data_IF_998726792887
#
_entry.id   IF_998726792887
#
_cell.length_a   1.000
_cell.length_b   1.000
_cell.length_c   1.000
_cell.angle_alpha   90.00
_cell.angle_beta   90.00
_cell.angle_gamma   90.00
#
_symmetry.space_group_name_H-M   'P 1'
#
loop_
_entity.id
_entity.type
_entity.pdbx_description
1 polymer ?
#
# COMPACT_ATOMS: atom_id res chain seq x y z
N UNK A 1 81.22 45.65 -22.56
CA UNK A 1 81.24 44.50 -23.46
C UNK A 1 81.18 43.39 -22.05
N UNK A 2 81.94 43.53 -20.64
CA UNK A 2 81.37 42.85 -19.24
C UNK A 2 80.28 42.85 -19.27
N UNK A 3 78.86 43.54 -18.96
CA UNK A 3 77.88 43.58 -18.60
C UNK A 3 76.83 42.78 -19.30
N UNK A 4 76.85 42.78 -20.76
CA UNK A 4 76.30 42.11 -21.72
C UNK A 4 76.12 40.35 -21.09
N UNK A 5 78.02 40.25 -20.65
CA UNK A 5 78.30 38.88 -20.69
C UNK A 5 77.61 38.44 -20.28
N UNK A 6 77.83 39.13 -18.18
CA UNK A 6 77.42 38.70 -17.50
C UNK A 6 75.62 38.60 -17.14
N UNK A 7 75.14 39.32 -17.80
CA UNK A 7 73.50 39.26 -17.90
C UNK A 7 73.48 38.13 -18.52
N UNK A 8 74.13 37.70 -19.99
CA UNK A 8 73.65 36.48 -20.76
C UNK A 8 73.86 35.41 -20.04
N UNK A 9 74.92 35.24 -19.41
CA UNK A 9 75.35 33.83 -18.55
C UNK A 9 74.35 33.70 -17.07
N UNK A 10 74.10 34.90 -16.35
CA UNK A 10 73.46 35.28 -15.24
C UNK A 10 71.71 34.40 -15.43
N UNK A 11 71.47 35.00 -16.46
CA UNK A 11 69.49 34.32 -16.74
C UNK A 11 69.94 32.89 -17.29
N UNK A 12 70.00 32.62 -18.09
CA UNK A 12 70.47 31.13 -18.40
C UNK A 12 70.85 29.70 -17.00
N UNK A 13 71.34 30.51 -16.01
CA UNK A 13 71.88 29.83 -14.67
C UNK A 13 70.46 30.06 -13.91
N UNK A 14 69.61 31.24 -13.18
CA UNK A 14 68.94 31.41 -12.58
C UNK A 14 67.64 30.56 -13.33
N UNK A 15 67.22 30.35 -14.61
CA UNK A 15 66.06 29.63 -15.29
C UNK A 15 66.36 28.07 -15.20
N UNK A 16 67.93 28.04 -15.28
CA UNK A 16 68.35 26.29 -14.67
C UNK A 16 67.74 25.92 -13.23
N UNK A 17 68.58 27.41 -12.08
CA UNK A 17 68.24 26.59 -11.28
C UNK A 17 66.45 26.96 -10.42
N UNK A 18 65.64 27.63 -10.90
CA UNK A 18 64.22 27.36 -10.88
C UNK A 18 63.68 26.39 -11.59
N UNK A 19 64.36 25.97 -12.28
CA UNK A 19 63.44 24.45 -13.33
C UNK A 19 64.11 23.53 -12.31
N UNK A 20 65.30 23.18 -11.88
CA UNK A 20 65.84 22.38 -10.99
C UNK A 20 64.87 22.06 -9.68
N UNK A 21 64.77 23.39 -9.00
CA UNK A 21 64.10 23.66 -7.73
C UNK A 21 62.57 23.22 -7.69
N UNK A 22 61.74 23.66 -8.65
CA UNK A 22 60.63 22.89 -9.76
C UNK A 22 60.39 21.58 -9.73
N UNK A 23 61.48 21.43 -10.37
CA UNK A 23 61.49 19.86 -10.67
C UNK A 23 61.59 18.55 -8.88
N UNK A 24 62.63 19.20 -8.29
CA UNK A 24 62.54 18.68 -6.94
C UNK A 24 61.77 19.10 -6.01
N UNK A 25 60.69 20.18 -6.27
CA UNK A 25 59.86 20.53 -5.27
C UNK A 25 58.40 19.59 -6.18
N UNK A 26 58.24 19.25 -7.11
CA UNK A 26 57.56 17.99 -7.49
C UNK A 26 57.35 16.85 -7.42
N UNK A 27 59.07 16.10 -7.41
CA UNK A 27 59.51 14.85 -7.15
C UNK A 27 59.51 14.70 -5.69
N UNK A 28 59.43 15.70 -4.20
CA UNK A 28 59.05 15.42 -3.13
C UNK A 28 58.19 15.23 -2.55
N UNK A 29 56.78 16.17 -3.73
CA UNK A 29 55.00 15.64 -3.51
C UNK A 29 54.80 14.77 -3.68
N UNK A 30 55.44 13.72 -4.71
CA UNK A 30 55.36 12.52 -5.26
C UNK A 30 55.97 11.45 -4.37
N UNK A 31 56.86 11.72 -4.13
CA UNK A 31 57.44 10.74 -2.55
C UNK A 31 56.42 10.76 -1.32
N UNK A 32 55.81 12.26 -1.00
CA UNK A 32 55.02 12.16 0.10
C UNK A 32 53.57 11.58 0.04
N UNK A 33 53.16 11.60 -1.59
CA UNK A 33 51.90 11.24 -1.64
C UNK A 33 51.97 9.26 -1.63
N UNK A 34 52.68 8.91 -2.50
CA UNK A 34 53.01 7.64 -2.35
C UNK A 34 53.47 6.97 -0.65
N UNK A 35 54.22 7.66 -0.02
CA UNK A 35 54.24 7.05 1.14
C UNK A 35 52.87 6.96 1.98
N UNK A 36 52.41 8.01 1.77
CA UNK A 36 50.82 8.48 2.51
C UNK A 36 50.04 7.37 1.53
N UNK A 37 49.96 7.05 0.64
CA UNK A 37 49.24 6.40 -0.56
C UNK A 37 49.48 4.88 0.20
N UNK A 38 50.45 3.90 0.51
CA UNK A 38 51.57 2.85 1.50
C UNK A 38 50.98 2.82 2.36
N UNK A 39 50.48 3.76 3.22
CA UNK A 39 50.03 3.67 4.77
C UNK A 39 48.73 3.50 4.77
N UNK A 40 47.55 4.43 3.89
CA UNK A 40 46.39 4.05 3.91
C UNK A 40 46.15 2.32 3.42
N UNK A 41 47.10 2.32 2.57
CA UNK A 41 46.47 0.77 2.16
C UNK A 41 47.27 -0.34 2.99
N UNK A 42 48.16 -0.44 3.97
CA UNK A 42 48.30 -1.04 4.84
C UNK A 42 47.65 -0.97 5.57
N UNK A 43 47.17 0.00 6.34
CA UNK A 43 46.28 0.30 7.47
C UNK A 43 45.00 -0.39 6.88
N UNK A 44 44.37 -0.15 6.07
CA UNK A 44 43.24 -0.98 5.48
C UNK A 44 43.07 -2.56 5.38
N UNK A 45 44.48 -2.80 4.92
CA UNK A 45 44.23 -4.38 5.13
C UNK A 45 44.02 -5.14 6.03
N UNK A 46 45.00 -4.36 7.44
CA UNK A 46 45.29 -4.82 8.89
C UNK A 46 43.81 -4.69 9.30
N UNK A 47 42.97 -3.62 9.16
CA UNK A 47 41.43 -3.35 9.56
C UNK A 47 40.24 -4.19 8.55
N UNK A 48 40.34 -5.00 7.55
CA UNK A 48 39.93 -5.52 6.88
C UNK A 48 40.26 -7.12 7.53
N UNK A 49 41.79 -7.47 8.10
CA UNK A 49 41.88 -8.58 8.38
C UNK A 49 41.43 -8.98 10.35
N UNK A 50 41.25 -7.65 10.78
CA UNK A 50 40.59 -7.56 12.05
C UNK A 50 39.07 -7.83 11.83
N UNK A 51 38.60 -7.12 10.85
CA UNK A 51 36.91 -7.31 10.46
C UNK A 51 36.99 -9.04 10.22
N UNK A 52 37.36 -9.26 9.49
CA UNK A 52 37.26 -10.70 9.13
C UNK A 52 37.69 -11.50 10.53
N UNK A 53 38.52 -11.37 11.17
CA UNK A 53 38.93 -11.90 12.60
C UNK A 53 37.57 -12.34 13.19
N UNK A 54 36.83 -10.87 13.57
CA UNK A 54 35.58 -10.85 14.34
C UNK A 54 34.60 -11.75 14.17
N UNK A 55 34.12 -11.82 12.21
CA UNK A 55 33.23 -12.35 12.07
C UNK A 55 33.48 -14.18 12.23
N UNK A 56 35.03 -14.64 12.15
CA UNK A 56 35.72 -15.59 12.47
C UNK A 56 35.22 -16.04 14.10
N UNK A 57 35.49 -15.35 15.19
CA UNK A 57 35.34 -15.66 16.22
C UNK A 57 33.75 -15.87 16.31
N UNK A 58 33.08 -15.02 15.75
CA UNK A 58 31.35 -15.27 16.14
C UNK A 58 31.15 -16.92 16.02
N UNK A 59 31.71 -17.69 14.94
CA UNK A 59 30.98 -18.40 14.61
C UNK A 59 31.65 -20.03 15.72
N UNK A 60 32.84 -19.87 16.52
CA UNK A 60 33.42 -20.59 17.44
C UNK A 60 32.20 -21.30 18.44
N UNK A 61 32.13 -22.16 18.91
CA UNK A 61 31.32 -22.75 19.95
C UNK A 61 32.07 -23.62 21.18
N UNK A 62 33.49 -23.64 21.39
CA UNK A 62 33.82 -24.11 22.07
C UNK A 62 34.53 -22.42 23.23
N UNK A 63 34.00 -22.47 24.24
CA UNK A 63 34.24 -21.10 24.96
C UNK A 63 35.99 -20.66 25.15
N UNK A 64 37.11 -21.64 25.24
CA UNK A 64 38.36 -21.51 25.29
C UNK A 64 39.08 -21.27 24.04
N UNK A 65 38.32 -21.58 22.44
CA UNK A 65 38.72 -21.39 21.14
C UNK A 65 38.32 -19.43 21.09
N UNK A 66 36.67 -19.09 21.51
CA UNK A 66 36.63 -18.00 21.57
C UNK A 66 37.44 -17.00 22.27
N UNK A 67 37.95 -17.16 23.48
CA UNK A 67 38.57 -16.63 24.11
C UNK A 67 39.76 -16.73 23.40
N UNK A 68 40.53 -17.37 23.30
CA UNK A 68 42.27 -17.46 22.56
C UNK A 68 41.56 -16.68 20.88
N UNK A 69 40.41 -16.35 20.51
CA UNK A 69 40.79 -15.74 19.13
C UNK A 69 39.92 -14.07 19.82
N UNK A 70 39.34 -13.91 20.78
CA UNK A 70 38.74 -12.68 21.41
C UNK A 70 40.98 -11.97 21.64
N UNK A 71 41.63 -13.48 22.30
CA UNK A 71 42.69 -12.18 22.81
C UNK A 71 43.59 -12.36 21.50
N UNK A 72 43.46 -12.88 20.51
CA UNK A 72 44.55 -12.04 19.45
C UNK A 72 44.02 -11.36 18.82
N UNK A 73 42.56 -11.34 18.71
CA UNK A 73 41.79 -9.65 18.14
C UNK A 73 42.06 -8.66 18.89
N UNK A 74 42.38 -9.01 20.32
CA UNK A 74 42.99 -7.71 20.96
C UNK A 74 44.16 -7.35 20.81
N UNK A 75 44.86 -8.04 20.74
CA UNK A 75 46.62 -8.03 20.81
C UNK A 75 46.72 -7.52 19.18
N UNK A 76 45.83 -7.58 17.98
CA UNK A 76 45.85 -7.12 16.47
C UNK A 76 45.25 -5.58 16.45
N UNK A 77 43.98 -5.56 17.61
CA UNK A 77 43.83 -4.07 17.35
C UNK A 77 44.99 -2.98 18.16
N UNK A 78 45.24 -4.36 19.34
CA UNK A 78 46.74 -3.22 20.21
C UNK A 78 48.00 -2.90 19.10
N UNK A 79 48.10 -3.85 18.15
CA UNK A 79 49.43 -3.31 17.64
C UNK A 79 48.93 -2.57 15.99
N UNK A 80 47.77 -2.57 16.09
CA UNK A 80 47.31 -1.44 15.00
C UNK A 80 47.12 -0.02 15.65
N UNK A 81 47.19 0.28 16.64
CA UNK A 81 46.94 1.41 17.38
C UNK A 81 48.00 1.71 17.82
N UNK A 82 49.11 1.20 18.15
CA UNK A 82 50.69 1.20 18.90
C UNK A 82 50.89 1.93 17.51
N UNK A 83 51.15 1.17 15.90
CA UNK A 83 51.56 1.67 14.68
C UNK A 83 51.09 2.88 14.15
N UNK A 84 49.80 3.43 14.66
CA UNK A 84 49.00 4.60 14.16
C UNK A 84 49.89 5.63 14.72
N UNK A 85 49.70 5.17 16.27
CA UNK A 85 50.54 6.32 17.44
C UNK A 85 51.90 6.40 17.01
N UNK A 86 52.68 5.59 16.73
CA UNK A 86 53.86 5.94 16.21
C UNK A 86 53.66 6.76 14.90
N UNK A 87 52.96 6.65 13.75
CA UNK A 87 52.92 7.38 12.44
C UNK A 87 52.30 8.99 12.90
N UNK A 88 51.29 8.92 14.02
CA UNK A 88 51.24 10.62 14.45
C UNK A 88 52.48 11.22 15.03
N UNK A 89 53.30 10.58 15.83
CA UNK A 89 54.70 10.97 16.12
C UNK A 89 55.74 11.51 14.85
N UNK A 90 55.69 10.60 14.17
CA UNK A 90 56.50 10.70 12.88
C UNK A 90 56.11 11.57 12.23
N UNK A 91 55.06 11.85 11.75
CA UNK A 91 54.01 13.00 11.30
C UNK A 91 54.35 14.15 11.68
N UNK A 92 53.93 14.32 12.79
CA UNK A 92 54.09 15.65 13.94
C UNK A 92 55.34 16.22 14.28
N UNK A 93 56.65 15.20 14.26
CA UNK A 93 57.96 15.14 13.98
C UNK A 93 57.91 16.23 12.12
N UNK A 94 58.18 15.74 11.22
CA UNK A 94 58.12 15.93 10.10
C UNK A 94 57.67 17.27 10.10
N UNK A 95 56.44 17.57 10.30
CA UNK A 95 55.83 18.94 9.98
C UNK A 95 57.02 19.98 11.25
N UNK A 96 57.50 19.77 12.08
CA UNK A 96 57.84 20.36 13.08
C UNK A 96 59.38 20.51 12.18
N UNK A 97 60.08 19.84 11.66
CA UNK A 97 60.93 19.88 10.67
C UNK A 97 61.11 21.02 9.67
N UNK A 98 59.76 20.63 9.06
CA UNK A 98 59.50 21.14 7.64
C UNK A 98 59.34 22.45 8.09
N UNK A 99 58.53 23.30 9.31
CA UNK A 99 58.53 24.29 9.79
C UNK A 99 59.73 25.09 9.86
N UNK A 100 60.76 24.32 10.78
CA UNK A 100 61.81 25.03 10.67
C UNK A 100 63.14 24.60 9.63
N UNK A 101 63.02 24.12 8.70
CA UNK A 101 63.69 24.63 7.30
C UNK A 101 62.57 25.76 6.51
N UNK A 102 61.11 25.87 6.73
CA UNK A 102 60.57 26.97 6.16
C UNK A 102 61.01 28.55 6.72
N UNK A 103 61.42 28.37 8.33
CA UNK A 103 62.08 29.41 8.71
C UNK A 103 63.26 29.36 8.46
N UNK A 104 64.14 28.75 8.04
CA UNK A 104 65.77 28.70 7.79
C UNK A 104 65.68 29.55 6.26
N UNK A 105 64.93 28.95 5.62
CA UNK A 105 65.12 29.94 3.95
C UNK A 105 64.44 30.88 4.35
N UNK A 106 63.19 31.04 4.86
CA UNK A 106 63.02 32.38 4.80
C UNK A 106 63.85 33.75 5.48
N UNK A 107 64.70 33.21 6.76
CA UNK A 107 66.02 33.73 7.14
C UNK A 107 67.26 33.95 5.93
N UNK A 108 67.73 32.71 5.06
CA UNK A 108 68.52 32.72 4.37
C UNK A 108 67.64 33.86 3.29
N UNK A 109 66.97 33.58 2.86
CA UNK A 109 66.42 34.78 1.47
C UNK A 109 66.32 36.28 2.16
N UNK A 110 65.94 37.00 3.32
CA UNK A 110 66.11 37.90 3.79
C UNK A 110 67.78 38.60 3.65
N UNK A 111 68.67 37.46 3.96
CA UNK A 111 69.82 37.51 4.46
C UNK A 111 70.62 37.88 2.49
N UNK A 112 69.72 37.27 2.04
CA UNK A 112 70.45 37.22 0.15
C UNK A 112 69.40 38.63 -0.42
N UNK A 113 68.43 38.95 -0.09
CA UNK A 113 68.16 40.22 -0.25
C UNK A 113 68.80 41.44 0.45
N UNK A 114 68.91 41.75 1.27
CA UNK A 114 69.70 42.17 1.89
C UNK A 114 71.13 42.46 1.30
N UNK A 115 71.83 41.87 1.34
CA UNK A 115 73.30 41.50 0.06
C UNK A 115 72.98 42.08 -1.00
N UNK A 116 71.98 41.44 -2.01
CA UNK A 116 71.76 42.36 -3.14
C UNK A 116 71.64 43.71 -3.00
N UNK A 117 70.52 43.92 -2.09
CA UNK A 117 70.29 45.79 -1.68
C UNK A 117 71.69 46.68 -1.81
N UNK A 118 72.43 45.80 -0.79
CA UNK A 118 73.84 46.46 -0.59
C UNK A 118 74.91 46.66 -1.71
N UNK A 119 74.57 45.19 -2.61
CA UNK A 119 75.26 45.36 -4.07
C UNK A 119 74.32 46.24 -4.97
N UNK A 120 73.29 46.55 -5.18
CA UNK A 120 72.66 47.24 -6.28
C UNK A 120 72.88 48.92 -5.94
N UNK A 121 72.92 49.45 -4.48
CA UNK A 121 73.00 50.53 -3.86
C UNK A 121 74.64 50.98 -4.24
N UNK A 122 75.57 49.83 -3.99
CA UNK A 122 76.75 49.89 -4.57
C UNK A 122 77.14 50.43 -6.10
N UNK A 123 76.26 49.34 -6.95
CA UNK A 123 76.56 49.47 -7.96
C UNK A 123 76.08 50.58 -8.54
N UNK A 124 74.35 51.42 -7.88
CA UNK A 124 73.92 53.07 -8.10
C UNK A 124 74.96 53.88 -7.58
N UNK A 125 75.35 53.80 -6.65
CA UNK A 125 76.68 54.47 -6.44
C UNK A 125 77.91 54.92 -7.31
N UNK A 126 78.13 53.15 -7.83
CA UNK A 126 79.45 53.68 -8.98
C UNK A 126 79.10 54.04 -10.23
N UNK A 127 77.76 53.77 -10.88
CA UNK A 127 76.92 54.41 -11.68
C UNK A 127 76.92 55.87 -11.73
N UNK A 128 76.38 56.37 -10.45
CA UNK A 128 76.26 57.97 -9.90
C UNK A 128 77.26 58.60 -10.48
N UNK A 129 78.62 58.37 -9.73
CA UNK A 129 79.64 58.32 -9.83
C UNK A 129 80.59 58.31 -11.45
N UNK A 130 80.33 57.92 -11.85
CA UNK A 130 80.93 57.47 -13.21
C UNK A 130 79.91 58.58 -14.23
N UNK A 131 78.70 58.63 -14.07
CA UNK A 131 77.65 59.27 -14.98
C UNK A 131 78.29 60.94 -14.58
N UNK A 132 78.38 61.08 -13.21
CA UNK A 132 78.59 62.83 -12.89
C UNK A 132 80.36 62.91 -13.32
N UNK A 133 81.30 61.95 -13.45
CA UNK A 133 82.12 62.11 -14.30
C UNK A 133 82.14 62.42 -16.01
N UNK A 134 81.58 61.31 -16.38
CA UNK A 134 81.04 61.42 -17.84
C UNK A 134 80.29 62.69 -18.02
N UNK A 135 79.41 62.96 -17.11
CA UNK A 135 79.17 64.64 -17.34
C UNK A 135 79.54 65.80 -16.69
N UNK A 136 81.62 65.03 -16.59
CA UNK A 136 82.22 65.85 -16.15
C UNK A 136 83.11 66.11 -17.38
N UNK A 137 82.99 65.38 -18.04
CA UNK A 137 83.58 65.04 -19.52
C UNK A 137 83.33 65.10 -20.88
N UNK A 138 81.26 65.34 -20.96
CA UNK A 138 80.98 65.81 -21.60
C UNK A 138 80.55 67.23 -21.64
N UNK A 139 81.14 67.87 -20.83
CA UNK A 139 81.27 69.23 -21.66
C UNK A 139 81.94 69.65 -22.84
N UNK A 140 81.50 68.59 -23.94
CA UNK A 140 81.64 69.12 -25.64
C UNK A 140 80.18 68.60 -26.43
N UNK A 141 79.81 69.34 -26.12
CA UNK A 141 78.79 69.44 -27.49
C UNK A 141 77.71 68.63 -28.90
N UNK A 142 78.47 67.73 -29.10
CA UNK A 142 77.54 67.00 -30.06
C UNK A 142 76.83 66.18 -30.09
N UNK A 143 76.59 65.00 -29.13
CA UNK A 143 75.92 64.19 -28.20
C UNK A 143 74.63 64.23 -28.09
N UNK A 144 74.64 65.52 -27.52
CA UNK A 144 73.06 65.95 -26.97
C UNK A 144 72.16 66.16 -27.86
N UNK A 145 72.13 66.57 -28.77
CA UNK A 145 71.53 66.97 -30.31
C UNK A 145 70.66 65.22 -30.77
N UNK A 146 71.17 64.46 -30.45
CA UNK A 146 70.92 63.22 -31.35
C UNK A 146 69.80 62.23 -30.38
N UNK A 147 70.18 62.59 -29.11
CA UNK A 147 69.66 62.13 -27.75
C UNK A 147 68.34 62.93 -27.57
N UNK A 148 68.16 64.17 -27.60
CA UNK A 148 66.87 64.89 -27.71
C UNK A 148 66.10 64.39 -28.93
N UNK A 149 65.87 64.71 -29.60
CA UNK A 149 65.31 64.07 -31.56
C UNK A 149 64.25 62.72 -30.87
N UNK A 150 65.35 61.54 -30.69
CA UNK A 150 64.49 60.29 -29.94
C UNK A 150 64.12 60.10 -28.86
N UNK A 151 63.98 60.92 -27.81
CA UNK A 151 62.64 61.23 -26.68
C UNK A 151 61.97 62.07 -27.31
N UNK A 152 62.19 63.02 -27.78
CA UNK A 152 60.46 63.35 -28.06
C UNK A 152 60.21 62.61 -29.71
N UNK A 153 60.67 61.81 -29.98
CA UNK A 153 59.96 60.69 -31.06
C UNK A 153 59.09 59.77 -30.12
N UNK A 154 59.88 59.16 -28.87
CA UNK A 154 59.00 57.76 -27.90
C UNK A 154 57.88 59.05 -27.15
N UNK A 155 57.94 59.74 -26.75
CA UNK A 155 57.09 60.98 -26.33
C UNK A 155 55.77 61.05 -27.44
N UNK A 156 55.94 61.31 -28.21
CA UNK A 156 55.30 61.19 -28.82
C UNK A 156 54.35 59.80 -29.12
N UNK A 157 55.13 58.80 -29.34
CA UNK A 157 54.64 57.47 -29.18
C UNK A 157 53.78 57.14 -28.20
N UNK A 158 54.38 57.23 -27.16
CA UNK A 158 53.57 57.41 -26.06
C UNK A 158 51.83 57.89 -25.75
N UNK A 159 52.26 59.15 -26.30
CA UNK A 159 51.46 60.36 -26.34
C UNK A 159 50.16 59.65 -26.92
N UNK A 160 50.00 59.35 -27.80
CA UNK A 160 49.48 58.30 -28.95
C UNK A 160 49.29 57.11 -28.29
N UNK A 161 49.85 56.04 -28.27
CA UNK A 161 49.16 55.36 -27.15
C UNK A 161 48.42 55.44 -25.91
N UNK A 162 48.23 56.31 -25.04
CA UNK A 162 47.40 56.67 -23.89
C UNK A 162 46.01 57.09 -24.68
N UNK A 163 46.20 57.92 -25.62
CA UNK A 163 44.96 59.02 -26.33
C UNK A 163 44.15 57.24 -26.61
N UNK A 164 45.07 56.55 -27.27
CA UNK A 164 44.00 55.35 -28.02
C UNK A 164 43.86 54.56 -27.09
N UNK A 165 44.44 54.01 -25.51
CA UNK A 165 44.08 53.76 -24.27
C UNK A 165 42.78 54.00 -23.37
N UNK A 166 42.63 55.26 -24.08
CA UNK A 166 41.87 56.53 -22.84
C UNK A 166 40.48 56.23 -23.98
N UNK A 167 41.03 56.48 -25.31
CA UNK A 167 39.35 55.98 -25.98
C UNK A 167 38.64 54.85 -25.74
N UNK A 168 39.35 53.89 -25.85
CA UNK A 168 39.34 51.87 -25.87
C UNK A 168 38.31 52.08 -24.48
N UNK A 169 39.12 53.00 -23.35
CA UNK A 169 38.50 52.79 -21.60
C UNK A 169 37.47 53.31 -22.10
N UNK A 170 37.20 54.19 -22.35
CA UNK A 170 35.92 55.58 -22.64
C UNK A 170 34.57 54.71 -23.21
N UNK A 171 35.28 53.79 -24.53
CA UNK A 171 33.82 52.87 -25.03
C UNK A 171 33.36 51.74 -24.59
N UNK A 172 34.23 51.16 -23.34
CA UNK A 172 34.02 49.79 -22.37
C UNK A 172 33.26 50.34 -21.37
N UNK A 173 32.95 51.46 -20.95
CA UNK A 173 32.55 52.43 -19.85
C UNK A 173 31.08 52.34 -20.47
N UNK A 174 30.90 53.06 -21.53
CA UNK A 174 29.37 53.20 -22.14
C UNK A 174 28.99 52.57 -22.80
N UNK A 175 29.52 51.18 -23.07
CA UNK A 175 29.13 49.60 -23.30
C UNK A 175 28.47 48.88 -22.20
N UNK A 176 29.36 49.10 -21.08
CA UNK A 176 29.40 48.70 -19.27
C UNK A 176 27.98 49.26 -18.60
N UNK A 177 27.66 50.78 -19.00
CA UNK A 177 26.62 51.23 -18.88
C UNK A 177 25.23 51.18 -19.42
N UNK A 178 25.70 50.79 -20.44
CA UNK A 178 24.65 50.50 -21.24
C UNK A 178 23.60 48.89 -21.11
N UNK A 179 24.30 47.89 -20.78
CA UNK A 179 24.48 46.63 -20.76
C UNK A 179 23.47 46.65 -19.26
N UNK A 180 24.22 47.60 -18.46
CA UNK A 180 23.72 47.48 -16.96
C UNK A 180 22.27 47.62 -17.14
N UNK A 181 22.21 48.98 -18.02
CA UNK A 181 20.64 49.51 -17.98
C UNK A 181 19.99 48.39 -18.88
N UNK A 182 20.24 47.83 -19.84
CA UNK A 182 19.39 46.57 -20.51
C UNK A 182 19.19 45.63 -19.59
N UNK A 183 20.08 45.06 -18.85
CA UNK A 183 19.60 44.18 -17.75
C UNK A 183 18.85 44.97 -16.51
N UNK A 184 18.89 45.71 -16.42
CA UNK A 184 18.10 46.13 -15.15
C UNK A 184 16.72 46.68 -15.51
N UNK A 185 16.47 46.89 -16.99
CA UNK A 185 14.87 47.20 -17.45
C UNK A 185 14.68 45.42 -17.60
N UNK A 186 15.01 44.91 -18.62
CA UNK A 186 15.07 43.08 -18.56
C UNK A 186 14.51 42.89 -16.89
N UNK A 187 14.74 43.25 -16.21
CA UNK A 187 14.50 42.06 -15.06
C UNK A 187 13.24 42.85 -14.16
N UNK A 188 13.21 43.99 -14.49
CA UNK A 188 11.70 44.88 -13.87
C UNK A 188 10.45 44.57 -15.12
N UNK A 189 11.03 44.06 -16.57
CA UNK A 189 10.03 43.64 -17.59
C UNK A 189 9.75 42.38 -17.03
N UNK A 190 10.66 41.35 -16.32
CA UNK A 190 10.45 39.92 -16.60
C UNK A 190 9.66 39.58 -14.86
N UNK A 191 9.12 40.52 -14.05
CA UNK A 191 8.88 40.62 -12.57
C UNK A 191 7.53 40.28 -12.70
N UNK A 192 6.61 41.30 -13.50
CA UNK A 192 5.26 40.83 -13.32
C UNK A 192 4.67 39.51 -14.29
N UNK A 193 5.44 39.16 -15.07
CA UNK A 193 5.60 37.71 -15.95
C UNK A 193 5.62 36.45 -14.51
N UNK A 194 6.36 36.79 -13.57
CA UNK A 194 6.87 35.93 -12.32
C UNK A 194 6.07 36.02 -10.94
N UNK A 195 5.31 37.20 -11.21
CA UNK A 195 4.35 37.06 -10.02
C UNK A 195 3.03 36.45 -11.13
N UNK A 196 2.24 36.77 -12.30
CA UNK A 196 1.80 36.14 -12.60
C UNK A 196 1.67 34.79 -12.74
N UNK A 197 2.64 34.08 -13.00
CA UNK A 197 2.97 32.59 -12.88
C UNK A 197 2.60 31.77 -11.60
N UNK A 198 3.67 32.81 -10.82
CA UNK A 198 3.04 32.31 -9.22
C UNK A 198 2.03 32.45 -8.56
N UNK A 199 0.74 32.90 -9.24
CA UNK A 199 -0.72 33.67 -9.16
C UNK A 199 -1.48 32.31 -9.45
N UNK A 200 -1.21 31.55 -10.58
CA UNK A 200 -1.56 30.81 -11.35
C UNK A 200 -1.42 29.62 -10.65
N UNK A 201 -0.16 29.06 -10.76
CA UNK A 201 0.43 28.21 -9.87
C UNK A 201 -0.04 28.15 -8.39
N UNK A 202 -0.52 29.02 -7.71
CA UNK A 202 -1.40 29.34 -6.57
C UNK A 202 -2.61 28.41 -7.17
N UNK A 203 -3.55 29.41 -7.86
CA UNK A 203 -4.68 28.78 -8.36
C UNK A 203 -4.60 27.22 -8.55
N UNK A 204 -4.08 26.74 -9.19
CA UNK A 204 -3.76 25.91 -9.83
C UNK A 204 -4.06 24.46 -8.79
N UNK A 205 -2.85 24.50 -7.77
CA UNK A 205 -2.93 24.60 -6.33
C UNK A 205 -3.95 23.98 -5.35
N UNK A 206 -4.68 25.56 -5.58
CA UNK A 206 -6.41 25.83 -5.00
C UNK A 206 -7.64 24.93 -5.38
N UNK A 207 -7.06 24.90 -6.64
CA UNK A 207 -8.38 24.02 -7.39
C UNK A 207 -7.98 22.37 -7.11
N UNK A 208 -6.57 22.11 -6.99
CA UNK A 208 -6.51 20.73 -7.32
C UNK A 208 -6.44 20.02 -5.62
N UNK A 209 -6.18 20.65 -4.76
CA UNK A 209 -6.67 20.78 -3.68
C UNK A 209 -8.07 20.64 -3.12
N UNK A 210 -8.89 21.30 -3.33
CA UNK A 210 -10.42 21.36 -3.82
C UNK A 210 -11.18 20.06 -4.25
N UNK A 211 -10.64 19.88 -5.54
CA UNK A 211 -10.83 18.75 -6.22
C UNK A 211 -10.56 17.04 -4.98
N UNK A 212 -9.42 17.23 -5.01
CA UNK A 212 -8.94 16.22 -3.82
C UNK A 212 -9.85 15.93 -2.46
N UNK A 213 -10.01 17.09 -1.96
CA UNK A 213 -11.39 17.03 -0.59
C UNK A 213 -12.23 16.79 -1.13
N UNK A 214 -13.19 17.10 -2.65
CA UNK A 214 -13.96 16.26 -3.26
C UNK A 214 -14.43 15.10 -3.30
N UNK A 215 -13.29 13.95 -3.66
CA UNK A 215 -12.73 13.07 -3.95
C UNK A 215 -13.08 12.18 -2.51
N UNK A 216 -12.14 12.62 -1.70
CA UNK A 216 -12.34 12.26 0.24
C UNK A 216 -13.82 12.40 0.38
N UNK A 217 -14.61 13.40 0.52
CA UNK A 217 -15.44 13.52 0.75
C UNK A 217 -16.68 12.51 0.17
N UNK A 218 -16.70 12.25 -1.13
CA UNK A 218 -17.69 11.12 -2.01
C UNK A 218 -16.96 9.88 -1.91
N UNK A 219 -15.90 9.40 -1.14
CA UNK A 219 -15.19 8.12 -1.37
C UNK A 219 -15.74 7.56 0.53
N UNK A 220 -15.45 8.65 1.23
CA UNK A 220 -16.18 8.71 2.39
C UNK A 220 -17.73 8.00 2.48
N UNK A 221 -18.42 8.63 1.75
CA UNK A 221 -19.45 8.58 2.00
C UNK A 221 -20.31 7.40 0.92
N UNK A 222 -19.56 6.98 0.04
CA UNK A 222 -19.54 5.63 -0.83
C UNK A 222 -19.29 4.55 0.06
N UNK A 223 -18.55 4.54 0.66
CA UNK A 223 -18.03 3.67 1.57
C UNK A 223 -19.12 3.25 2.93
N UNK A 224 -19.35 4.42 3.59
CA UNK A 224 -20.37 4.42 4.63
C UNK A 224 -21.78 3.99 3.78
N UNK A 225 -22.59 4.73 2.86
CA UNK A 225 -23.14 3.47 2.21
C UNK A 225 -23.49 2.26 1.31
N UNK A 226 -22.22 1.78 1.13
CA UNK A 226 -21.51 0.39 0.49
C UNK A 226 -22.34 -0.71 2.15
N UNK A 227 -21.25 0.26 3.19
CA UNK A 227 -21.38 -0.60 4.21
C UNK A 227 -22.79 -0.78 5.27
N UNK A 228 -23.76 0.34 5.09
CA UNK A 228 -25.42 0.12 5.41
C UNK A 228 -26.08 -0.76 4.01
N UNK A 229 -25.38 -0.98 2.90
CA UNK A 229 -26.26 -1.52 2.04
C UNK A 229 -25.63 -3.29 2.33
N UNK A 230 -24.68 -3.29 2.71
CA UNK A 230 -24.43 -4.70 3.27
C UNK A 230 -25.01 -5.25 4.35
N UNK A 231 -24.91 -4.48 5.56
CA UNK A 231 -25.78 -4.89 6.77
C UNK A 231 -27.36 -4.94 6.34
N UNK A 232 -28.08 -4.46 5.75
CA UNK A 232 -29.56 -4.04 4.99
C UNK A 232 -29.24 -5.87 4.55
N UNK A 233 -28.31 -6.28 3.49
CA UNK A 233 -28.68 -7.17 2.53
C UNK A 233 -28.50 -8.85 3.85
N UNK A 234 -27.03 -8.06 4.82
CA UNK A 234 -27.12 -9.59 5.40
C UNK A 234 -28.59 -9.97 6.57
N UNK A 235 -29.04 -8.44 7.41
CA UNK A 235 -30.75 -8.35 7.78
C UNK A 235 -31.89 -9.09 6.89
N UNK A 236 -31.80 -9.02 6.15
CA UNK A 236 -32.60 -9.27 4.94
C UNK A 236 -32.15 -11.01 4.61
N UNK A 237 -31.90 -11.67 4.23
CA UNK A 237 -30.69 -12.88 4.54
C UNK A 237 -31.54 -13.33 5.82
N UNK A 238 -30.97 -12.60 7.10
CA UNK A 238 -31.64 -13.42 8.46
C UNK A 238 -32.97 -13.95 8.17
N UNK A 239 -34.07 -12.95 8.23
CA UNK A 239 -35.11 -12.76 8.31
C UNK A 239 -36.09 -13.54 7.25
N UNK A 240 -35.39 -13.34 5.79
CA UNK A 240 -35.87 -15.24 4.92
C UNK A 240 -35.54 -15.93 5.77
N UNK A 241 -34.44 -16.62 6.31
CA UNK A 241 -34.45 -17.89 6.92
C UNK A 241 -35.10 -17.54 7.84
N UNK A 242 -35.42 -17.06 8.76
CA UNK A 242 -36.53 -16.88 9.84
C UNK A 242 -37.85 -17.30 9.74
N UNK A 243 -38.02 -16.78 7.95
CA UNK A 243 -39.63 -16.34 7.70
C UNK A 243 -39.39 -17.98 6.61
N UNK A 244 -38.65 -18.69 5.91
CA UNK A 244 -38.87 -19.74 5.88
C UNK A 244 -38.82 -21.23 7.33
N UNK A 245 -37.94 -20.55 8.27
CA UNK A 245 -38.42 -22.01 9.20
C UNK A 245 -39.69 -21.45 10.08
N UNK A 246 -40.07 -20.79 10.12
CA UNK A 246 -41.43 -20.11 10.71
C UNK A 246 -42.75 -20.38 9.95
N UNK A 247 -42.67 -20.49 8.65
CA UNK A 247 -43.07 -21.08 7.67
C UNK A 247 -43.56 -22.69 7.79
N UNK A 248 -42.42 -23.28 7.78
CA UNK A 248 -42.31 -24.78 8.16
C UNK A 248 -42.68 -25.38 8.93
N UNK A 249 -42.45 -24.58 10.08
CA UNK A 249 -43.10 -24.90 11.39
C UNK A 249 -44.91 -24.83 11.64
N UNK A 250 -45.30 -23.69 11.10
CA UNK A 250 -46.28 -23.55 11.12
C UNK A 250 -47.32 -24.60 9.96
N UNK A 251 -46.75 -25.11 8.61
CA UNK A 251 -47.08 -25.63 8.23
C UNK A 251 -47.32 -27.10 8.69
N UNK A 252 -46.07 -27.78 9.56
CA UNK A 252 -45.65 -29.11 10.58
C UNK A 252 -47.46 -29.37 11.27
N UNK A 253 -46.76 -28.04 12.25
CA UNK A 253 -47.98 -27.91 13.11
C UNK A 253 -50.03 -27.90 12.75
N UNK A 254 -50.13 -27.14 11.29
CA UNK A 254 -51.41 -26.91 10.53
C UNK A 254 -51.58 -28.92 9.75
N UNK A 255 -50.46 -29.40 9.33
CA UNK A 255 -50.41 -31.02 9.18
C UNK A 255 -51.06 -31.44 10.18
N UNK A 256 -50.49 -31.59 11.12
CA UNK A 256 -50.43 -32.96 12.20
C UNK A 256 -51.99 -32.00 13.01
N UNK A 257 -52.71 -30.91 12.88
CA UNK A 257 -53.97 -30.41 13.29
C UNK A 257 -54.87 -31.08 12.59
N UNK A 258 -54.83 -30.90 10.91
CA UNK A 258 -55.48 -31.45 10.13
C UNK A 258 -55.68 -33.34 9.95
N UNK A 259 -54.70 -33.74 10.17
CA UNK A 259 -54.31 -35.30 10.25
C UNK A 259 -55.12 -35.75 11.35
N UNK A 260 -55.02 -35.24 12.36
CA UNK A 260 -55.67 -35.69 13.53
C UNK A 260 -57.26 -35.58 13.24
N UNK A 261 -57.31 -34.08 12.98
CA UNK A 261 -58.91 -33.73 12.63
C UNK A 261 -59.71 -34.90 11.77
N UNK A 262 -59.18 -35.27 10.56
CA UNK A 262 -59.44 -35.88 9.42
C UNK A 262 -59.45 -37.72 10.36
N UNK A 263 -58.45 -38.02 10.71
CA UNK A 263 -58.41 -39.78 11.72
C UNK A 263 -59.87 -39.41 12.33
N UNK A 264 -60.08 -38.08 13.11
CA UNK A 264 -61.00 -38.68 14.05
C UNK A 264 -62.55 -38.56 13.07
N UNK A 265 -62.28 -38.37 11.78
CA UNK A 265 -63.78 -38.53 10.76
C UNK A 265 -63.64 -39.59 10.58
N UNK A 266 -62.46 -39.85 10.33
CA UNK A 266 -62.79 -42.10 9.93
C UNK A 266 -62.68 -42.87 11.00
N UNK A 267 -62.54 -42.32 11.81
CA UNK A 267 -62.89 -43.39 13.41
C UNK A 267 -64.08 -43.07 13.56
N UNK A 268 -64.95 -41.97 13.51
CA UNK A 268 -66.38 -41.90 13.69
C UNK A 268 -67.25 -42.69 12.51
N UNK A 269 -66.54 -42.35 11.09
CA UNK A 269 -67.41 -43.05 9.99
C UNK A 269 -67.04 -44.70 10.10
N UNK A 270 -66.25 -45.23 11.00
CA UNK A 270 -65.48 -46.61 11.05
C UNK A 270 -66.82 -47.13 12.55
N UNK A 271 -66.61 -46.66 13.32
CA UNK A 271 -67.88 -46.66 14.35
C UNK A 271 -69.29 -46.71 13.82
N UNK A 272 -69.91 -46.05 12.61
CA UNK A 272 -71.16 -45.72 11.87
C UNK A 272 -71.38 -47.11 11.13
N UNK A 273 -70.02 -47.62 10.60
CA UNK A 273 -69.91 -48.56 9.25
C UNK A 273 -69.94 -50.02 9.96
N UNK A 274 -68.95 -49.92 10.72
CA UNK A 274 -69.12 -51.23 12.27
C UNK A 274 -70.97 -51.35 12.73
N UNK A 275 -71.25 -50.41 13.40
CA UNK A 275 -73.24 -50.81 13.74
C UNK A 275 -74.13 -50.88 12.47
N UNK A 276 -74.04 -50.38 11.18
CA UNK A 276 -74.81 -50.88 10.11
C UNK A 276 -74.27 -52.16 9.61
N UNK A 277 -73.01 -52.98 9.86
CA UNK A 277 -72.67 -53.89 9.35
C UNK A 277 -73.28 -55.27 10.58
N UNK A 278 -73.12 -55.04 11.39
CA UNK A 278 -73.63 -55.72 12.80
C UNK A 278 -74.82 -55.50 13.30
N UNK A 279 -75.27 -54.32 13.17
CA UNK A 279 -77.12 -54.73 13.42
C UNK A 279 -77.77 -54.17 12.40
N UNK A 280 -77.65 -54.65 11.13
CA UNK A 280 -78.76 -54.01 10.26
C UNK A 280 -78.14 -54.75 9.04
N UNK A 281 -77.58 -55.31 9.03
CA UNK A 281 -77.18 -56.44 7.89
C UNK A 281 -76.53 -57.77 8.68
N UNK A 282 -76.24 -58.04 9.52
CA UNK A 282 -76.20 -59.33 10.51
C UNK A 282 -75.07 -60.08 9.68
N UNK A 283 -73.51 -58.84 9.52
CA UNK A 283 -72.41 -58.88 8.66
C UNK A 283 -71.54 -58.98 9.91
N UNK A 284 -70.17 -59.83 9.79
CA UNK A 284 -69.17 -59.50 10.98
C UNK A 284 -68.26 -58.92 10.15
N UNK A 285 -68.37 -57.69 10.93
CA UNK A 285 -67.50 -56.14 10.62
C UNK A 285 -65.90 -56.56 11.10
N UNK A 286 -64.91 -56.36 9.86
CA UNK A 286 -63.47 -56.54 9.69
C UNK A 286 -62.74 -54.60 9.78
N UNK A 287 -62.36 -54.97 11.15
CA UNK A 287 -61.41 -53.05 10.96
C UNK A 287 -60.62 -53.19 9.87
N UNK A 288 -60.76 -52.10 9.14
CA UNK A 288 -59.79 -51.62 7.60
C UNK A 288 -58.84 -51.38 8.58
N UNK A 289 -57.45 -51.52 8.00
CA UNK A 289 -55.78 -51.27 8.25
C UNK A 289 -55.95 -49.63 7.72
N UNK A 290 -55.53 -48.35 8.73
CA UNK A 290 -55.43 -47.74 8.23
C UNK A 290 -54.13 -47.16 8.28
N UNK A 291 -53.99 -46.57 6.98
CA UNK A 291 -52.15 -45.93 6.73
C UNK A 291 -51.75 -45.27 7.73
N UNK A 292 -50.40 -45.54 7.66
CA UNK A 292 -49.16 -44.54 8.27
C UNK A 292 -49.32 -43.44 8.02
N UNK A 293 -48.95 -42.44 8.52
CA UNK A 293 -48.92 -41.17 8.49
C UNK A 293 -47.38 -41.32 7.75
N UNK A 294 -47.25 -40.92 6.50
CA UNK A 294 -46.13 -40.34 5.22
C UNK A 294 -45.59 -39.08 5.74
N UNK A 295 -45.89 -38.45 7.38
CA UNK A 295 -45.40 -37.24 7.72
C UNK A 295 -45.09 -37.58 9.64
N UNK A 296 -43.21 -37.84 8.96
CA UNK A 296 -42.70 -38.11 10.44
C UNK A 296 -42.31 -36.80 10.95
N UNK A 297 -42.23 -36.23 12.22
CA UNK A 297 -41.50 -34.63 11.96
C UNK A 297 -39.84 -35.26 11.98
N UNK A 298 -39.36 -34.79 11.58
CA UNK A 298 -37.98 -34.76 11.90
C UNK A 298 -37.64 -34.09 13.36
N UNK A 299 -37.29 -35.40 13.93
CA UNK A 299 -37.37 -34.87 15.46
C UNK A 299 -35.92 -33.99 15.13
N UNK A 300 -35.68 -32.40 16.01
CA UNK A 300 -34.60 -31.97 15.98
C UNK A 300 -33.91 -32.86 16.91
N UNK A 301 -32.61 -33.30 16.22
CA UNK A 301 -31.52 -33.48 17.29
C UNK A 301 -31.15 -33.14 17.97
N UNK A 302 -31.46 -33.26 19.42
CA UNK A 302 -30.92 -32.57 20.30
C UNK A 302 -29.58 -32.36 20.23
N UNK A 303 -29.34 -30.62 19.68
CA UNK A 303 -28.10 -29.89 20.04
C UNK A 303 -28.36 -29.62 21.48
N UNK A 304 -27.36 -30.32 22.35
CA UNK A 304 -26.88 -29.84 23.74
C UNK A 304 -27.10 -28.62 23.91
N UNK A 305 -27.79 -28.01 24.87
CA UNK A 305 -28.15 -26.40 25.56
C UNK A 305 -27.59 -25.00 24.31
N UNK A 306 -28.30 -24.01 24.43
CA UNK A 306 -27.76 -22.95 23.46
C UNK A 306 -26.41 -22.14 24.52
N UNK A 307 -25.19 -23.03 24.39
CA UNK A 307 -24.04 -22.14 24.60
C UNK A 307 -24.31 -20.72 23.81
N UNK A 308 -24.15 -19.67 23.83
CA UNK A 308 -24.20 -18.50 23.51
C UNK A 308 -23.43 -18.98 21.49
N UNK A 309 -24.33 -18.52 20.90
CA UNK A 309 -23.88 -18.06 19.33
C UNK A 309 -23.21 -17.25 18.89
N UNK A 310 -21.89 -17.24 19.70
CA UNK A 310 -20.92 -16.23 19.42
C UNK A 310 -20.21 -16.82 18.47
N UNK A 311 -20.17 -18.63 18.41
CA UNK A 311 -19.13 -18.83 17.64
C UNK A 311 -19.30 -18.68 16.16
N UNK A 312 -20.16 -18.70 15.18
CA UNK A 312 -20.74 -18.53 14.03
C UNK A 312 -20.53 -17.01 13.92
N UNK A 313 -20.66 -15.87 14.68
CA UNK A 313 -20.19 -14.18 14.02
C UNK A 313 -19.16 -14.85 13.77
N UNK A 314 -18.05 -15.44 15.00
CA UNK A 314 -16.18 -15.08 14.95
C UNK A 314 -15.62 -15.51 13.85
N UNK A 315 -16.36 -16.20 12.33
CA UNK A 315 -15.48 -16.83 11.05
C UNK A 315 -15.80 -15.69 10.02
N UNK A 316 -17.13 -14.83 10.26
CA UNK A 316 -17.29 -13.57 9.14
C UNK A 316 -16.16 -12.53 9.85
N UNK A 317 -15.48 -12.57 10.77
CA UNK A 317 -14.31 -11.39 11.11
C UNK A 317 -13.34 -11.92 9.95
N UNK A 318 -13.31 -12.66 9.04
CA UNK A 318 -12.10 -12.88 7.72
C UNK A 318 -12.55 -11.39 6.61
N UNK A 319 -11.57 -10.79 7.11
CA UNK A 319 -11.65 -9.36 5.76
C UNK A 319 -12.16 -8.45 6.26
N UNK A 320 -11.93 -7.43 6.85
CA UNK A 320 -12.20 -6.27 6.41
C UNK A 320 -11.13 -5.99 5.17
N UNK A 321 -11.74 -6.25 4.45
CA UNK A 321 -11.08 -5.35 3.16
C UNK A 321 -11.04 -4.27 2.99
N UNK A 322 -12.20 -3.23 3.92
CA UNK A 322 -11.50 -2.01 3.86
C UNK A 322 -10.51 -1.74 4.71
N UNK A 323 -9.86 -2.37 6.08
CA UNK A 323 -8.32 -1.75 6.13
C UNK A 323 -7.72 -2.60 5.33
N UNK A 324 -7.37 -3.50 5.01
CA UNK A 324 -6.79 -3.39 3.46
C UNK A 324 -6.53 -2.66 2.96
N UNK A 325 -7.86 -2.19 1.69
CA UNK A 325 -7.90 -1.05 0.76
C UNK A 325 -7.79 0.45 1.09
N UNK A 326 -8.02 0.62 2.78
CA UNK A 326 -7.15 1.93 3.19
C UNK A 326 -5.45 1.79 3.17
N UNK A 327 -5.29 0.46 3.90
CA UNK A 327 -3.54 0.32 3.99
C UNK A 327 -3.54 0.23 1.90
N UNK A 328 -4.28 -0.21 1.51
CA UNK A 328 -3.76 -0.30 0.00
C UNK A 328 -3.76 1.11 -0.92
N UNK A 329 -4.53 1.71 -0.32
CA UNK A 329 -4.65 3.73 -0.89
C UNK A 329 -3.83 4.37 -0.11
N UNK A 330 -3.19 3.65 0.99
CA UNK A 330 -1.86 4.56 1.95
C UNK A 330 -0.59 4.84 0.56
N UNK A 331 -0.39 3.64 0.21
CA UNK A 331 1.06 3.93 -0.57
C UNK A 331 0.70 4.58 -1.74
N UNK A 332 -0.53 4.86 -2.56
CA UNK A 332 -0.84 5.92 -3.49
C UNK A 332 -0.44 7.45 -3.20
N UNK A 333 -0.29 7.74 -1.58
CA UNK A 333 0.15 8.89 -1.14
C UNK A 333 1.57 9.20 -0.94
N UNK A 334 2.30 8.05 -1.60
CA UNK A 334 3.77 8.19 -1.49
C UNK A 334 4.34 7.49 -3.06
N UNK A 335 3.68 6.96 -3.65
CA UNK A 335 4.20 6.75 -5.43
C UNK A 335 3.87 8.48 -5.70
N UNK A 336 5.45 9.23 -5.66
CA UNK A 336 5.83 10.55 -6.65
C UNK A 336 7.06 10.24 -6.67
N UNK A 337 7.69 8.94 -7.25
CA UNK A 337 8.87 9.18 -8.18
C UNK A 337 8.99 10.68 -8.88
N UNK A 338 7.86 11.12 -9.15
CA UNK A 338 7.60 12.04 -10.47
C UNK A 338 8.23 13.50 -9.76
N UNK A 339 7.95 13.74 -8.58
CA UNK A 339 7.90 15.28 -8.05
C UNK A 339 9.99 15.62 -7.75
N UNK A 340 10.10 14.28 -7.06
CA UNK A 340 11.82 14.36 -7.25
C UNK A 340 12.78 14.53 -8.71
N UNK A 341 12.02 14.16 -9.49
CA UNK A 341 12.31 14.27 -10.56
C UNK A 341 12.38 15.63 -11.45
N UNK A 342 11.21 16.28 -11.26
CA UNK A 342 11.51 18.31 -10.89
C UNK A 342 12.16 18.73 -9.97
N UNK A 343 12.41 18.00 -8.79
CA UNK A 343 13.51 19.16 -7.93
C UNK A 343 14.64 19.19 -8.32
N UNK A 344 15.29 17.25 -9.00
CA UNK A 344 16.55 17.29 -9.60
C UNK A 344 16.63 18.21 -10.89
N UNK A 345 15.85 18.56 -11.89
CA UNK A 345 16.30 19.51 -12.96
C UNK A 345 15.96 21.01 -12.26
N UNK A 346 15.45 21.40 -11.27
CA UNK A 346 15.75 22.82 -10.68
C UNK A 346 16.59 23.06 -9.98
N UNK A 347 17.60 22.00 -9.72
CA UNK A 347 18.61 22.45 -8.74
C UNK A 347 19.91 22.50 -9.92
N UNK A 348 19.67 22.58 -11.26
CA UNK A 348 20.71 22.74 -12.07
C UNK A 348 20.44 24.89 -12.67
N UNK A 349 19.75 25.20 -12.01
CA UNK A 349 19.77 26.86 -12.75
C UNK A 349 19.75 28.01 -11.73
N UNK A 350 20.95 27.78 -10.56
CA UNK A 350 21.28 28.67 -9.94
C UNK A 350 22.47 28.54 -8.78
N UNK A 351 23.24 28.31 -9.59
CA UNK A 351 24.87 28.55 -8.59
C UNK A 351 24.47 30.26 -8.32
N UNK A 352 24.63 30.33 -7.04
CA UNK A 352 24.42 31.84 -6.37
C UNK A 352 23.12 31.72 -5.52
N UNK A 353 23.05 31.86 -4.41
CA UNK A 353 22.97 32.10 -3.08
C UNK A 353 22.52 31.07 -1.96
N UNK A 354 22.70 30.73 -0.68
CA UNK A 354 22.70 30.12 0.19
C UNK A 354 21.62 30.62 0.90
N UNK A 355 20.84 30.01 1.16
CA UNK A 355 19.76 30.21 1.72
C UNK A 355 19.35 28.69 3.11
N UNK A 356 19.79 28.41 4.10
CA UNK A 356 19.98 27.41 4.85
C UNK A 356 18.66 27.59 5.33
N UNK A 357 17.66 26.44 5.05
CA UNK A 357 16.18 25.68 5.48
C UNK A 357 16.71 24.84 6.32
N UNK A 358 16.93 24.79 7.76
CA UNK A 358 17.04 23.24 8.54
C UNK A 358 15.87 22.40 8.19
N UNK A 359 16.29 21.04 7.48
CA UNK A 359 15.37 20.08 7.29
C UNK A 359 15.33 19.45 8.75
N UNK A 360 14.91 20.02 9.83
CA UNK A 360 15.16 19.16 11.45
C UNK A 360 13.32 18.58 11.55
N UNK A 361 13.20 17.37 10.89
CA UNK A 361 12.14 16.46 11.47
C UNK A 361 11.52 15.65 10.73
N UNK A 362 12.24 14.58 10.50
CA UNK A 362 11.42 13.10 9.94
C UNK A 362 12.90 12.35 10.05
N UNK A 363 13.42 12.20 11.51
CA UNK A 363 13.67 10.90 11.51
C UNK A 363 12.74 10.09 13.05
N UNK A 364 12.27 9.02 13.17
CA UNK A 364 11.80 8.20 13.87
C UNK A 364 10.48 7.64 14.00
N UNK A 365 10.32 6.81 13.13
CA UNK A 365 9.26 5.43 14.07
C UNK A 365 9.67 4.07 12.94
N UNK A 366 10.31 3.34 12.89
CA UNK A 366 10.09 2.37 13.82
C UNK A 366 9.52 1.29 12.79
N UNK A 367 9.94 0.30 12.45
CA UNK A 367 9.78 -1.34 12.04
C UNK A 367 8.86 -1.35 12.26
N UNK A 368 8.37 -2.41 10.84
CA UNK A 368 7.33 -3.45 10.75
C UNK A 368 7.79 -3.97 9.50
N UNK A 369 7.81 -5.43 9.94
CA UNK A 369 8.35 -6.35 8.90
C UNK A 369 7.39 -6.21 7.35
N UNK A 370 8.18 -6.08 6.40
CA UNK A 370 8.13 -5.77 5.04
C UNK A 370 7.71 -7.83 4.50
N UNK A 371 6.52 -8.55 4.93
CA UNK A 371 5.81 -9.47 4.13
C UNK A 371 4.93 -8.84 2.93
N UNK A 372 6.08 -9.19 1.73
CA UNK A 372 5.73 -8.80 0.84
C UNK A 372 4.45 -9.70 0.19
N UNK A 373 3.40 -9.46 -0.13
CA UNK A 373 2.26 -9.92 -1.03
C UNK A 373 0.94 -9.00 -1.30
N UNK A 374 1.97 -7.79 -2.27
CA UNK A 374 0.93 -7.27 -3.25
C UNK A 374 0.53 -7.76 -4.48
N UNK A 375 -1.02 -8.02 -4.51
CA UNK A 375 -1.89 -8.43 -5.67
C UNK A 375 -1.41 -7.03 -6.75
N UNK A 376 -1.21 -7.12 -8.00
CA UNK A 376 -1.31 -6.11 -8.66
C UNK A 376 -2.26 -5.45 -9.67
N UNK A 377 -2.66 -4.75 -10.06
CA UNK A 377 -3.99 -3.86 -10.40
C UNK A 377 -4.48 -4.55 -11.20
N UNK A 378 -3.77 -5.64 -12.29
CA UNK A 378 -4.54 -6.43 -13.18
C UNK A 378 -4.95 -7.73 -12.97
N UNK A 379 -4.98 -8.14 -11.51
CA UNK A 379 -4.94 -9.57 -10.81
C UNK A 379 -6.70 -9.25 -9.64
N UNK A 380 -6.84 -7.49 -9.65
CA UNK A 380 -7.69 -7.61 -8.48
C UNK A 380 -9.18 -7.73 -9.09
N UNK A 381 -9.31 -7.86 -10.45
CA UNK A 381 -10.54 -8.08 -10.76
C UNK A 381 -10.67 -10.15 -10.90
N UNK A 382 -9.67 -10.29 -11.51
CA UNK A 382 -9.82 -12.12 -11.07
C UNK A 382 -9.69 -12.59 -9.73
N UNK A 383 -9.11 -11.65 -9.15
CA UNK A 383 -9.13 -11.99 -6.99
C UNK A 383 -11.03 -11.86 -6.81
N UNK A 384 -11.33 -10.75 -7.02
CA UNK A 384 -12.98 -10.35 -6.59
C UNK A 384 -13.72 -11.29 -7.19
N UNK A 385 -13.75 -11.61 -8.74
CA UNK A 385 -14.23 -12.71 -9.37
C UNK A 385 -14.23 -14.54 -8.83
N UNK A 386 -12.98 -14.54 -8.28
CA UNK A 386 -13.10 -15.89 -7.42
C UNK A 386 -13.15 -16.12 -6.20
N UNK A 387 -13.27 -14.40 -5.46
CA UNK A 387 -13.75 -14.51 -3.83
C UNK A 387 -15.61 -14.47 -4.13
N UNK A 388 -16.21 -13.62 -5.34
CA UNK A 388 -17.76 -14.16 -5.40
C UNK A 388 -17.79 -15.67 -5.53
N UNK A 389 -17.14 -15.95 -6.52
CA UNK A 389 -17.65 -17.52 -6.85
C UNK A 389 -17.53 -18.14 -5.33
N UNK A 390 -17.00 -17.82 -5.01
CA UNK A 390 -16.74 -18.99 -3.48
C UNK A 390 -17.30 -18.35 -2.57
N UNK A 391 -18.10 -17.20 -2.28
CA UNK A 391 -19.07 -16.70 -1.47
C UNK A 391 -20.64 -17.03 -2.02
N UNK A 392 -20.47 -17.05 -3.55
CA UNK A 392 -21.97 -17.71 -3.75
C UNK A 392 -21.83 -19.17 -3.40
N UNK A 393 -21.18 -19.63 -3.53
CA UNK A 393 -20.73 -21.50 -2.85
C UNK A 393 -21.62 -21.61 -1.58
N UNK A 394 -21.32 -20.42 -0.61
CA UNK A 394 -22.15 -20.76 0.23
C UNK A 394 -23.28 -20.60 0.47
N UNK A 395 -23.66 -20.00 -0.45
CA UNK A 395 -25.52 -20.37 -0.50
C UNK A 395 -25.92 -21.65 0.00
N UNK A 396 -26.54 -21.20 1.55
CA UNK A 396 -27.50 -22.37 2.12
C UNK A 396 -27.59 -23.15 1.45
N UNK A 397 -27.53 -24.72 1.53
CA UNK A 397 -28.64 -25.52 1.09
C UNK A 397 -29.79 -25.22 0.40
N UNK A 398 -30.21 -25.35 -0.36
CA UNK A 398 -31.79 -25.07 -0.40
C UNK A 398 -32.63 -25.73 0.61
N UNK A 399 -33.37 -25.07 1.76
CA UNK A 399 -34.06 -25.77 2.19
C UNK A 399 -34.70 -26.75 1.77
N UNK A 400 -34.61 -28.09 2.08
CA UNK A 400 -34.49 -29.14 1.23
C UNK A 400 -36.73 -29.18 1.34
N UNK A 401 -37.20 -28.76 -0.18
CA UNK A 401 -37.92 -28.89 -0.50
C UNK A 401 -38.90 -30.11 0.14
N UNK A 402 -39.69 -30.15 0.78
CA UNK A 402 -40.19 -30.92 1.59
C UNK A 402 -41.06 -31.87 0.32
N UNK A 403 -40.32 -33.27 0.32
CA UNK A 403 -41.26 -34.45 -1.07
C UNK A 403 -43.03 -34.89 -0.77
N UNK A 404 -43.52 -33.62 -1.63
CA UNK A 404 -45.06 -34.22 -1.39
C UNK A 404 -45.75 -34.95 -2.66
N UNK A 405 -44.66 -35.90 -2.84
CA UNK A 405 -45.57 -37.16 -3.91
C UNK A 405 -46.13 -37.98 -3.74
N UNK A 406 -45.80 -38.16 -1.85
CA UNK A 406 -46.60 -39.27 -1.31
C UNK A 406 -48.02 -38.78 -0.20
N UNK A 407 -48.19 -38.00 -0.46
CA UNK A 407 -49.20 -37.00 0.20
C UNK A 407 -50.63 -37.44 -0.32
N UNK A 408 -50.38 -36.91 -2.11
CA UNK A 408 -51.83 -37.41 -2.43
C UNK A 408 -52.18 -38.68 -2.37
N UNK A 409 -51.44 -39.60 -2.49
CA UNK A 409 -51.83 -40.96 -2.72
C UNK A 409 -51.99 -41.69 -0.65
N UNK A 410 -51.61 -40.71 -0.15
CA UNK A 410 -51.82 -40.89 1.44
C UNK A 410 -53.20 -41.04 1.93
N UNK A 411 -53.70 -39.76 1.05
CA UNK A 411 -55.18 -38.84 1.43
C UNK A 411 -56.28 -40.02 0.60
N UNK A 412 -55.63 -40.16 -0.29
CA UNK A 412 -56.77 -41.25 -1.62
C UNK A 412 -56.60 -42.23 -0.69
N UNK A 413 -55.96 -43.19 -0.28
CA UNK A 413 -55.76 -44.23 0.03
C UNK A 413 -56.56 -44.06 2.03
N UNK A 414 -56.56 -43.27 2.11
CA UNK A 414 -57.02 -42.48 3.90
C UNK A 414 -58.71 -43.00 3.82
N UNK A 415 -58.91 -41.88 2.26
CA UNK A 415 -60.72 -41.98 1.65
C UNK A 415 -61.11 -42.99 1.45
N UNK A 416 -60.28 -43.33 0.59
CA UNK A 416 -60.92 -45.11 0.45
C UNK A 416 -61.55 -46.19 1.09
N UNK A 417 -60.29 -46.16 2.48
CA UNK A 417 -60.32 -47.27 3.10
C UNK A 417 -61.50 -46.90 4.06
N UNK A 418 -62.07 -45.35 4.52
CA UNK A 418 -63.17 -45.14 4.95
C UNK A 418 -64.39 -45.20 4.40
N UNK A 419 -64.23 -45.26 2.96
CA UNK A 419 -65.43 -45.03 2.30
C UNK A 419 -65.11 -46.33 0.73
N UNK A 420 -66.12 -47.37 0.67
CA UNK A 420 -66.23 -47.59 -0.35
C UNK A 420 -67.11 -47.22 -1.30
N UNK A 421 -67.19 -46.34 -2.33
CA UNK A 421 -68.36 -46.13 -2.77
C UNK A 421 -69.69 -46.87 -3.09
N UNK A 422 -69.00 -48.29 -3.50
CA UNK A 422 -69.66 -49.75 -4.30
C UNK A 422 -70.79 -49.93 -3.25
N UNK A 423 -70.14 -50.29 -2.07
CA UNK A 423 -70.82 -50.78 -0.78
C UNK A 423 -71.68 -49.79 0.12
N UNK A 424 -71.50 -48.64 0.04
CA UNK A 424 -72.55 -47.62 0.54
C UNK A 424 -73.40 -47.30 -0.24
N UNK A 425 -73.36 -47.38 -1.68
CA UNK A 425 -74.36 -47.31 -3.01
C UNK A 425 -75.43 -48.66 -2.84
N UNK A 426 -74.60 -49.79 -2.20
CA UNK A 426 -75.65 -50.83 -2.08
C UNK A 426 -76.50 -51.26 -0.52
N UNK A 427 -75.77 -50.49 0.15
CA UNK A 427 -76.45 -50.29 1.46
C UNK A 427 -77.48 -49.63 1.45
N UNK A 428 -77.27 -48.14 0.84
CA UNK A 428 -78.82 -47.11 0.70
C UNK A 428 -79.94 -47.50 0.07
N UNK A 429 -79.30 -48.23 -1.34
CA UNK A 429 -80.44 -49.09 -2.13
C UNK A 429 -81.36 -50.35 -1.65
N UNK A 430 -80.25 -51.32 -0.78
CA UNK A 430 -81.31 -51.85 0.60
C UNK A 430 -81.73 -51.24 1.37
N UNK A 431 -81.87 -50.32 2.16
CA UNK A 431 -82.58 -49.84 2.72
C UNK A 431 -83.94 -48.96 2.17
N UNK A 432 -83.32 -48.41 1.03
CA UNK A 432 -84.50 -47.60 0.25
C UNK A 432 -85.43 -48.59 -0.55
N UNK A 433 -84.99 -50.24 -0.74
CA UNK A 433 -85.76 -50.74 -1.18
C UNK A 433 -86.55 -51.79 -0.02
N UNK A 434 -86.37 -51.94 1.38
CA UNK A 434 -86.97 -52.51 2.34
C UNK A 434 -88.04 -51.20 2.95
N UNK A 435 -87.43 -49.84 2.73
CA UNK A 435 -88.23 -49.17 3.14
C UNK A 435 -89.78 -48.91 2.47
N UNK A 436 -89.45 -48.97 1.03
CA UNK A 436 -90.99 -48.81 0.22
C UNK A 436 -91.75 -50.48 0.06
N UNK A 437 -91.04 -51.62 0.92
CA UNK A 437 -91.83 -52.72 1.13
C UNK A 437 -92.44 -52.48 2.54
N UNK A 438 -91.89 -51.91 3.09
CA UNK A 438 -92.38 -51.86 4.44
C UNK A 438 -93.67 -50.79 4.76
N UNK A 439 -93.48 -49.74 3.59
CA UNK A 439 -94.36 -49.04 3.28
C UNK A 439 -96.23 -49.38 2.63
N UNK A 440 -95.29 -50.40 1.41
CA UNK A 440 -96.83 -51.13 1.21
C UNK A 440 -97.22 -52.16 1.81
N UNK A 441 -96.45 -53.06 2.58
CA UNK A 441 -97.29 -53.11 3.38
C UNK A 441 -97.96 -52.72 4.35
N UNK A 442 -97.74 -51.16 4.74
CA UNK A 442 -98.48 -50.75 5.86
C UNK A 442 -99.74 -50.35 5.25
N UNK A 443 -99.90 -49.71 4.28
CA UNK A 443 -100.74 -49.58 2.60
C UNK A 443 -101.74 -50.86 2.86
N UNK A 444 -101.18 -52.14 2.86
CA UNK A 444 -102.02 -53.13 2.82
C UNK A 444 -103.26 -53.80 3.76
N UNK A 445 -102.39 -53.03 5.11
CA UNK A 445 -102.60 -53.86 6.69
C UNK A 445 -104.30 -53.39 6.64
N UNK A 446 -104.79 -52.16 6.04
CA UNK A 446 -106.18 -51.99 6.64
C UNK A 446 -106.85 -52.16 5.64
N UNK A 447 -106.69 -52.75 4.58
CA UNK A 447 -107.19 -53.18 3.50
C UNK A 447 -107.42 -54.91 4.39
N UNK A 448 -106.48 -55.50 4.67
CA UNK A 448 -106.12 -57.26 5.82
C UNK A 448 -107.36 -56.94 6.41
N UNK A 449 -107.14 -56.03 7.25
CA UNK A 449 -108.00 -55.76 8.02
C UNK A 449 -109.32 -55.56 7.96
N UNK A 450 -109.89 -54.89 6.41
CA UNK A 450 -111.17 -54.61 6.82
C UNK A 450 -111.81 -56.06 5.71
N UNK A 451 -110.74 -56.51 5.13
CA UNK A 451 -111.47 -57.96 4.77
C UNK A 451 -111.52 -58.99 5.46
N UNK A 452 -110.41 -58.97 6.39
CA UNK A 452 -110.78 -59.96 7.94
C UNK A 452 -112.26 -59.84 8.62
N UNK A 453 -112.66 -58.32 8.91
CA UNK A 453 -113.69 -58.40 9.29
C UNK A 453 -115.05 -58.30 8.96
N UNK A 454 -114.52 -58.29 7.39
CA UNK A 454 -116.00 -58.85 6.04
C UNK A 454 -115.90 -60.13 6.14
N UNK A 455 -114.79 -60.78 5.85
CA UNK A 455 -115.14 -62.31 6.40
C UNK A 455 -115.41 -62.80 7.85
N UNK A 456 -115.19 -62.35 9.03
CA UNK A 456 -116.01 -62.51 10.18
C UNK A 456 -117.47 -62.65 9.67
N UNK A 457 -117.83 -61.34 9.52
CA UNK A 457 -119.43 -61.12 9.38
C UNK A 457 -120.00 -62.67 8.65
N UNK A 458 -119.40 -62.72 7.42
CA UNK A 458 -120.19 -63.91 6.50
C UNK A 458 -120.13 -64.76 7.23
N UNK A 459 -119.05 -65.35 8.04
CA UNK A 459 -118.68 -66.58 8.30
C UNK A 459 -120.21 -66.61 9.75
N UNK A 460 -119.70 -65.29 10.79
CA UNK A 460 -121.69 -65.27 11.22
C UNK A 460 -122.48 -65.30 10.93
N UNK A 461 -122.55 -64.83 9.41
CA UNK A 461 -124.22 -64.94 8.96
C UNK A 461 -124.14 -66.26 8.20
N UNK A 462 -123.24 -67.31 7.36
CA UNK A 462 -122.92 -68.36 7.80
C UNK A 462 -123.64 -69.24 8.87
N UNK A 463 -122.98 -69.53 9.48
CA UNK A 463 -123.45 -70.16 10.97
C UNK A 463 -124.85 -69.24 11.50
N UNK A 464 -125.35 -68.52 11.03
CA UNK A 464 -126.87 -68.43 11.56
C UNK A 464 -127.95 -68.82 9.92
N UNK A 465 -127.09 -69.49 8.92
CA UNK A 465 -128.18 -69.67 7.93
C UNK A 465 -128.16 -71.00 8.17
N UNK A 466 -126.78 -71.98 9.13
CA UNK A 466 -126.67 -73.31 9.24
C UNK A 466 -127.99 -74.35 10.68
N UNK A 467 -127.95 -72.72 11.45
CA UNK A 467 -128.96 -72.85 12.70
C UNK A 467 -130.11 -71.97 12.46
N UNK A 468 -130.55 -72.00 11.10
CA UNK A 468 -131.98 -71.95 10.37
C UNK A 468 -132.36 -73.27 9.83
#
# INVERSE_FOLDING_TARGET
ASDFKEWYLTTPVTNIQTAADARESMRRKELELEWLENDVRSSQEKFEEITKGWSMAKDKVTPRELQEALSGQQQLCALLVENKKKLINDLQQELKVGDDRYVKDLRKQVEELDLMMERMEDQVKTLTKAYREELAQLEVGPVLALRKKKVEEYEAKIHSLMLETIDKQSVIKTEETSNFQVCRNSKYAAYPLRQALQAEKKNLVTNYMSQVKQFRTKSRHLSKDHKRNIQQYERIQKTKKHFAVADARRFDEMWLTLEEEVRQLVERALVIDQRICERHLGLAWERPALPSSPFQPKKPARTPDPQPEARLSTEMKGFLMEDQLLKMLAPLEKQGPTSVKLGSLLSVSSAAERVSIRTSTFDQAAAVETNSDLIHPNHVLPALKSFLKQHMKSSVPPTEARDSSTDGAYWELTTTHAHTPKRQTSIKLCFRSTSEVLQEISELVPETDRLEQQNAELRMLLQQSLNQ
#
